data_IF_756959499421
#
_entry.id   IF_756959499421
#
_cell.length_a   1.000
_cell.length_b   1.000
_cell.length_c   1.000
_cell.angle_alpha   90.00
_cell.angle_beta   90.00
_cell.angle_gamma   90.00
#
_symmetry.space_group_name_H-M   'P 1'
#
loop_
_entity.id
_entity.type
_entity.pdbx_description
1 polymer ?
#
# COMPACT_ATOMS: atom_id res chain seq x y z
N UNK A 1 -2.18 13.57 -28.08
CA UNK A 1 -1.90 13.89 -26.62
C UNK A 1 -1.36 12.24 -27.08
N UNK A 2 -0.32 12.47 -26.33
CA UNK A 2 0.83 11.16 -25.87
C UNK A 2 0.22 10.35 -24.74
N UNK A 3 0.35 9.02 -25.22
CA UNK A 3 -0.39 7.84 -24.48
C UNK A 3 0.55 7.97 -23.78
N UNK A 4 0.08 8.77 -22.12
CA UNK A 4 1.64 8.59 -20.88
C UNK A 4 1.61 7.30 -20.75
N UNK A 5 2.75 6.83 -20.99
CA UNK A 5 3.40 5.80 -19.94
C UNK A 5 3.32 4.98 -18.75
N UNK A 6 2.57 3.68 -18.14
CA UNK A 6 2.57 3.69 -17.14
C UNK A 6 3.83 3.93 -16.59
N UNK A 7 3.98 4.09 -15.61
CA UNK A 7 5.54 4.54 -14.13
C UNK A 7 5.23 3.87 -13.04
N UNK A 8 6.58 3.31 -12.50
CA UNK A 8 6.32 2.98 -11.47
C UNK A 8 7.81 3.37 -11.09
N UNK A 9 7.79 4.05 -9.73
CA UNK A 9 9.80 3.98 -8.82
C UNK A 9 9.09 3.22 -7.49
N UNK A 10 10.43 2.67 -7.28
CA UNK A 10 10.53 2.14 -6.24
C UNK A 10 11.54 2.82 -4.95
N UNK A 11 11.19 3.22 -4.22
CA UNK A 11 12.35 4.19 -3.34
C UNK A 11 12.86 2.66 -1.66
N UNK A 12 13.72 2.16 -1.91
CA UNK A 12 14.12 1.16 -0.99
C UNK A 12 15.29 1.83 0.12
N UNK A 13 14.96 1.44 1.72
CA UNK A 13 15.54 2.06 2.48
C UNK A 13 15.96 0.91 3.26
N UNK A 14 17.20 1.57 4.06
CA UNK A 14 17.92 0.23 5.23
C UNK A 14 19.09 0.02 4.64
N UNK A 15 19.45 -0.19 3.14
CA UNK A 15 20.44 -0.79 2.50
C UNK A 15 20.17 -2.48 1.94
N UNK A 16 18.67 -2.22 2.17
CA UNK A 16 18.08 -3.89 1.12
C UNK A 16 18.41 -3.57 -0.10
N UNK A 17 18.47 -4.84 -0.74
CA UNK A 17 18.13 -5.00 -2.38
C UNK A 17 17.08 -4.39 -3.14
N UNK A 18 17.19 -4.11 -3.60
CA UNK A 18 15.86 -3.40 -4.35
C UNK A 18 14.98 -4.43 -5.46
N UNK A 19 13.99 -4.93 -4.47
CA UNK A 19 13.63 -6.38 -5.00
C UNK A 19 11.98 -5.92 -5.54
N UNK A 20 12.38 -6.14 -7.22
CA UNK A 20 10.69 -5.71 -8.01
C UNK A 20 10.51 -7.05 -8.24
N UNK A 21 10.39 -8.50 -7.93
CA UNK A 21 10.09 -9.48 -8.74
C UNK A 21 8.82 -9.72 -8.68
N UNK A 22 8.26 -9.38 -7.23
CA UNK A 22 6.73 -9.15 -6.65
C UNK A 22 5.58 -8.51 -7.26
N UNK A 23 6.34 -7.60 -8.11
CA UNK A 23 5.57 -6.76 -9.12
C UNK A 23 5.14 -7.62 -10.44
N UNK A 24 5.61 -8.31 -10.57
CA UNK A 24 5.62 -8.96 -11.72
C UNK A 24 4.01 -9.97 -12.41
N UNK A 25 3.80 -10.03 -11.19
CA UNK A 25 2.09 -9.81 -10.98
C UNK A 25 1.39 -9.20 -11.56
N UNK A 26 1.80 -7.74 -11.16
CA UNK A 26 0.80 -6.49 -11.26
C UNK A 26 0.83 -5.79 -12.55
N UNK A 27 -0.51 -5.09 -13.59
CA UNK A 27 -0.03 -4.87 -14.61
C UNK A 27 -0.83 -3.76 -13.98
N UNK A 28 0.19 -2.48 -14.16
CA UNK A 28 -0.19 -1.02 -14.08
C UNK A 28 -0.63 -0.43 -15.62
N UNK A 29 -1.97 0.18 -15.54
CA UNK A 29 -2.63 0.99 -16.84
C UNK A 29 -1.31 1.90 -17.59
N UNK A 30 -1.62 2.47 -18.52
CA UNK A 30 -1.02 3.51 -19.08
C UNK A 30 -1.73 4.74 -18.42
N UNK A 31 -1.60 5.76 -18.28
CA UNK A 31 -1.80 7.05 -17.53
C UNK A 31 -1.59 6.96 -16.34
N UNK A 32 -1.31 6.03 -15.30
CA UNK A 32 -1.07 5.54 -14.14
C UNK A 32 0.53 5.76 -13.52
N UNK A 33 0.69 6.56 -12.44
CA UNK A 33 2.00 6.47 -11.57
C UNK A 33 1.81 5.70 -10.37
N UNK A 34 2.76 4.74 -10.14
CA UNK A 34 3.17 4.30 -8.72
C UNK A 34 4.05 4.59 -7.74
N UNK A 35 4.15 5.10 -7.26
CA UNK A 35 5.20 5.35 -6.12
C UNK A 35 5.15 4.49 -5.13
N UNK A 36 6.69 3.80 -5.27
CA UNK A 36 6.35 2.34 -3.98
C UNK A 36 7.68 3.06 -2.85
N UNK A 37 7.52 3.11 -1.09
CA UNK A 37 8.33 2.99 -0.80
C UNK A 37 8.54 1.94 0.20
N UNK A 38 9.74 1.35 0.25
CA UNK A 38 10.10 0.34 0.54
C UNK A 38 11.45 0.12 1.95
N UNK A 39 10.25 -0.01 3.10
CA UNK A 39 11.62 -0.21 4.73
C UNK A 39 11.80 -1.90 4.85
N UNK A 40 11.25 -2.79 3.86
CA UNK A 40 11.34 -3.91 4.16
C UNK A 40 10.44 -4.67 5.24
N UNK A 41 10.14 -4.10 6.36
CA UNK A 41 9.12 -4.24 7.35
C UNK A 41 7.66 -3.25 7.25
N UNK A 42 8.00 -1.94 6.59
CA UNK A 42 7.21 -1.67 6.14
C UNK A 42 7.24 -0.98 4.95
N UNK A 43 5.92 -0.72 4.44
CA UNK A 43 5.35 -0.38 2.69
C UNK A 43 4.62 0.82 2.72
N UNK A 44 4.47 1.45 1.88
CA UNK A 44 4.05 2.37 1.38
C UNK A 44 3.60 2.75 0.03
N UNK A 45 2.16 2.45 -0.48
CA UNK A 45 2.31 2.64 -1.98
C UNK A 45 1.22 3.79 -2.26
N UNK A 46 1.85 4.50 -2.86
CA UNK A 46 0.95 5.57 -3.75
C UNK A 46 0.15 5.44 -5.19
N UNK A 47 -0.32 5.36 -5.67
CA UNK A 47 -1.27 5.74 -7.26
C UNK A 47 -1.88 6.66 -7.54
N UNK A 48 -1.17 7.18 -8.44
CA UNK A 48 -2.27 8.22 -9.12
C UNK A 48 -2.75 8.26 -10.83
N UNK A 49 -3.73 8.66 -10.41
CA UNK A 49 -4.22 8.62 -11.96
C UNK A 49 -4.61 9.84 -12.74
N UNK A 50 -4.35 10.91 -13.72
CA UNK A 50 -4.88 12.51 -13.44
C UNK A 50 -4.84 12.88 -12.21
N UNK A 51 -6.73 13.01 -11.62
CA UNK A 51 -6.43 13.77 -10.48
C UNK A 51 -6.67 12.89 -9.07
N UNK A 52 -6.72 11.89 -9.61
CA UNK A 52 -7.26 10.58 -8.51
C UNK A 52 -5.87 9.75 -7.95
N UNK A 53 -5.85 9.77 -6.42
CA UNK A 53 -4.88 9.77 -5.51
C UNK A 53 -5.11 8.77 -4.37
N UNK A 54 -4.34 7.19 -4.31
CA UNK A 54 -4.50 6.13 -3.31
C UNK A 54 -3.49 5.76 -2.95
N UNK A 55 -3.69 6.65 -1.39
CA UNK A 55 -1.80 5.78 -0.61
C UNK A 55 -2.79 4.93 -0.09
N UNK A 56 -2.01 3.52 0.05
CA UNK A 56 -1.92 2.55 1.35
C UNK A 56 -0.59 2.47 1.75
N UNK A 57 -0.93 2.22 3.28
CA UNK A 57 0.17 2.12 4.24
C UNK A 57 0.44 0.90 5.07
N UNK A 58 1.24 0.08 4.93
CA UNK A 58 0.88 -1.43 5.42
C UNK A 58 2.24 -1.45 6.50
N UNK A 59 1.99 -2.09 7.34
CA UNK A 59 3.06 -3.10 8.40
C UNK A 59 3.06 -4.23 8.36
N UNK A 60 4.08 -4.97 7.65
CA UNK A 60 4.20 -6.02 6.90
C UNK A 60 4.55 -7.23 8.11
N UNK A 61 4.44 -6.79 9.34
CA UNK A 61 5.24 -7.39 10.49
C UNK A 61 4.42 -8.07 11.07
N UNK A 62 2.86 -7.05 11.23
CA UNK A 62 1.44 -7.12 11.76
C UNK A 62 0.30 -7.58 11.06
N UNK A 63 0.83 -6.98 9.68
CA UNK A 63 -0.31 -7.08 9.01
C UNK A 63 -1.43 -6.06 8.46
N UNK A 64 -1.51 -5.55 9.49
CA UNK A 64 -1.98 -3.90 9.37
C UNK A 64 -2.18 -2.73 8.46
N UNK A 65 -2.70 -2.78 8.05
CA UNK A 65 -3.24 -1.57 6.76
C UNK A 65 -3.69 -0.49 6.87
N UNK A 66 -3.41 0.96 6.21
CA UNK A 66 -4.29 1.69 6.06
C UNK A 66 -4.43 2.18 4.78
N UNK A 67 -5.69 2.65 4.11
CA UNK A 67 -6.08 3.94 3.18
C UNK A 67 -6.47 5.29 3.43
N UNK A 68 -5.49 6.14 3.06
CA UNK A 68 -6.05 7.06 2.21
C UNK A 68 -6.27 7.81 1.26
N UNK A 69 -7.53 8.13 0.51
CA UNK A 69 -8.36 8.51 -0.07
C UNK A 69 -9.27 9.19 -0.17
N UNK A 70 -9.83 10.40 -1.13
CA UNK A 70 -11.22 10.58 -1.34
C UNK A 70 -11.98 9.64 -2.15
N UNK A 71 -11.26 9.01 -2.56
CA UNK A 71 -12.09 7.97 -3.57
C UNK A 71 -12.53 6.95 -3.21
N UNK A 72 -13.78 6.20 -4.01
CA UNK A 72 -14.56 5.06 -3.61
C UNK A 72 -13.62 3.32 -3.44
N UNK A 73 -13.68 2.57 -2.59
CA UNK A 73 -13.32 1.62 -2.72
C UNK A 73 -13.61 0.88 -3.97
N UNK A 74 -14.18 1.27 -5.26
CA UNK A 74 -13.98 0.64 -5.97
C UNK A 74 -13.30 1.25 -7.68
N UNK A 75 -12.77 2.21 -6.39
CA UNK A 75 -11.85 3.12 -7.32
C UNK A 75 -10.95 2.35 -8.02
N UNK A 76 -10.69 2.61 -9.68
CA UNK A 76 -8.90 2.13 -9.84
C UNK A 76 -7.94 2.09 -9.31
N UNK A 77 -7.77 3.18 -8.91
CA UNK A 77 -6.68 3.76 -8.29
C UNK A 77 -6.58 2.71 -6.65
N UNK A 78 -7.47 2.82 -5.58
CA UNK A 78 -7.68 1.81 -4.76
C UNK A 78 -7.63 0.59 -4.89
N UNK A 79 -7.99 0.10 -6.06
CA UNK A 79 -7.75 -1.90 -6.22
C UNK A 79 -6.69 -1.57 -7.09
N UNK A 80 -6.08 -0.61 -7.64
CA UNK A 80 -4.65 -1.32 -7.93
C UNK A 80 -3.24 -1.30 -6.66
N UNK A 81 -3.82 -0.20 -5.62
CA UNK A 81 -3.09 0.59 -4.82
C UNK A 81 -3.36 -1.06 -3.79
N UNK A 82 -4.07 -1.92 -3.44
CA UNK A 82 -4.68 -2.85 -2.72
C UNK A 82 -3.81 -4.32 -3.08
N UNK A 83 -4.32 -4.18 -4.71
CA UNK A 83 -3.32 -5.27 -5.30
C UNK A 83 -1.92 -4.99 -4.96
N UNK A 84 -1.23 -4.22 -5.31
CA UNK A 84 0.08 -3.77 -5.36
C UNK A 84 0.92 -4.09 -3.86
N UNK A 85 -0.01 -3.80 -2.80
CA UNK A 85 0.33 -4.02 -1.50
C UNK A 85 0.22 -5.62 -0.94
N UNK A 86 -1.01 -6.34 -1.11
CA UNK A 86 -1.32 -7.80 -1.78
C UNK A 86 -0.28 -8.20 -2.19
N UNK A 87 0.24 -7.99 -3.41
CA UNK A 87 1.65 -8.38 -4.00
C UNK A 87 3.14 -8.83 -3.13
N UNK A 88 2.96 -7.48 -2.35
CA UNK A 88 4.37 -6.86 -1.09
C UNK A 88 4.21 -8.29 0.06
N UNK A 89 2.91 -8.06 0.16
CA UNK A 89 2.47 -8.90 1.64
C UNK A 89 2.84 -10.44 1.46
N UNK A 90 2.48 -10.78 0.24
CA UNK A 90 2.84 -12.55 -0.08
C UNK A 90 4.58 -12.42 -0.14
N UNK A 91 5.41 -11.89 -0.39
CA UNK A 91 6.78 -12.34 -0.35
C UNK A 91 7.24 -12.40 1.37
N UNK A 92 6.28 -11.53 2.37
CA UNK A 92 6.62 -11.63 3.86
C UNK A 92 7.93 -10.43 4.05
N UNK A 93 7.87 -10.28 5.13
CA UNK A 93 9.08 -9.31 5.43
C UNK A 93 10.30 -10.05 4.85
N UNK A 94 11.24 -8.88 4.61
CA UNK A 94 12.57 -8.77 3.85
C UNK A 94 13.73 -8.87 4.69
N UNK A 95 13.32 -8.17 6.08
CA UNK A 95 14.31 -7.66 6.92
C UNK A 95 13.35 -7.92 8.33
N UNK A 96 13.79 -8.54 9.43
CA UNK A 96 13.14 -8.29 10.67
C UNK A 96 13.81 -6.64 11.59
N UNK A 97 12.79 -5.67 11.14
CA UNK A 97 13.39 -4.70 11.22
C UNK A 97 13.88 -4.28 12.77
N UNK A 98 14.16 -3.30 13.25
CA UNK A 98 14.89 -3.17 14.51
C UNK A 98 13.81 -3.21 15.38
N UNK A 99 14.45 -3.77 16.88
CA UNK A 99 13.63 -3.68 18.24
C UNK A 99 12.59 -3.20 18.00
N UNK A 100 11.54 -3.34 18.10
CA UNK A 100 10.23 -2.74 18.17
C UNK A 100 9.94 -1.45 18.66
N UNK A 101 10.19 0.14 18.13
CA UNK A 101 9.13 0.67 18.58
C UNK A 101 7.74 0.36 18.23
N UNK A 102 6.34 0.15 18.68
CA UNK A 102 5.24 -0.32 18.24
C UNK A 102 5.21 -0.30 17.03
N UNK A 103 5.39 -0.69 15.84
CA UNK A 103 4.75 -0.60 14.40
C UNK A 103 3.40 -0.27 14.63
N UNK A 104 2.80 -0.57 15.02
CA UNK A 104 0.93 -0.09 14.94
C UNK A 104 1.18 0.91 15.64
N UNK A 105 1.99 1.96 16.11
CA UNK A 105 1.81 3.31 17.23
C UNK A 105 2.04 4.37 15.95
N UNK A 106 2.82 3.38 15.03
CA UNK A 106 3.09 4.85 13.72
C UNK A 106 2.24 4.77 12.33
N UNK A 107 1.61 3.63 12.61
CA UNK A 107 0.49 3.82 11.87
C UNK A 107 -1.18 4.37 12.25
N UNK A 108 -1.15 3.68 12.91
CA UNK A 108 -2.41 4.84 14.17
C UNK A 108 -2.23 6.25 14.19
N UNK A 109 -1.29 6.79 14.45
CA UNK A 109 -0.98 8.14 14.50
C UNK A 109 -0.93 8.47 13.03
N UNK A 110 -0.72 7.82 11.81
CA UNK A 110 -0.80 8.21 10.23
C UNK A 110 -2.41 8.42 10.20
N UNK A 111 -2.99 7.50 10.93
CA UNK A 111 -4.34 7.41 10.44
C UNK A 111 -4.87 8.48 10.95
N UNK A 112 -5.35 8.89 12.40
CA UNK A 112 -5.26 9.77 13.24
C UNK A 112 -4.96 11.66 12.46
N UNK A 113 -3.56 11.71 11.98
CA UNK A 113 -3.86 12.73 11.54
C UNK A 113 -3.80 12.93 10.25
N UNK A 114 -3.91 11.41 9.59
CA UNK A 114 -4.41 11.92 8.30
C UNK A 114 -5.78 11.71 7.89
N UNK A 115 -6.71 10.95 8.51
CA UNK A 115 -8.49 10.47 8.56
C UNK A 115 -7.99 8.91 7.44
N UNK A 116 -7.22 8.80 7.19
CA UNK A 116 -6.88 7.46 6.98
C UNK A 116 -7.63 6.20 7.24
N UNK A 117 -8.05 5.36 6.70
CA UNK A 117 -9.10 3.75 7.32
C UNK A 117 -8.12 2.86 7.33
N UNK A 118 -8.44 2.21 7.94
CA UNK A 118 -7.83 0.60 8.55
C UNK A 118 -8.65 0.33 6.97
N UNK A 119 -7.53 -1.00 6.31
CA UNK A 119 -8.07 -1.72 5.47
C UNK A 119 -7.85 -3.28 5.71
N UNK A 120 -8.46 -3.90 5.46
CA UNK A 120 -7.68 -5.75 5.14
C UNK A 120 -6.58 -5.71 4.38
N UNK A 121 -5.43 -6.48 4.42
CA UNK A 121 -4.33 -6.64 3.46
C UNK A 121 -5.25 -7.62 2.61
N UNK A 122 -5.83 -8.58 2.94
CA UNK A 122 -6.49 -9.71 1.80
C UNK A 122 -7.30 -8.99 0.92
N UNK A 123 -6.79 -8.98 -0.42
CA UNK A 123 -7.84 -8.55 -1.63
C UNK A 123 -8.95 -9.54 -1.87
N UNK A 124 -8.97 -10.25 -0.93
CA UNK A 124 -10.27 -11.57 -1.81
C UNK A 124 -10.84 -11.44 -0.47
N UNK A 125 -10.49 -10.92 0.79
CA UNK A 125 -11.27 -10.12 1.73
C UNK A 125 -12.71 -9.24 1.53
N UNK A 126 -13.74 -9.93 0.56
CA UNK A 126 -14.93 -8.93 0.37
C UNK A 126 -15.60 -9.54 1.36
N UNK A 127 -16.29 -8.40 2.38
CA UNK A 127 -16.67 -8.72 3.53
C UNK A 127 -16.01 -8.42 5.03
N UNK A 128 -15.46 -7.73 5.24
CA UNK A 128 -14.93 -6.92 6.74
C UNK A 128 -16.03 -5.70 7.13
N UNK A 129 -17.41 -5.67 6.15
CA UNK A 129 -18.40 -4.89 7.36
C UNK A 129 -19.03 -5.62 8.45
N UNK A 130 -18.17 -5.54 9.56
CA UNK A 130 -18.84 -5.97 10.64
C UNK A 130 -19.11 -4.55 11.27
N UNK A 131 -20.16 -3.79 10.91
CA UNK A 131 -20.87 -2.91 12.19
C UNK A 131 -21.06 -3.71 13.45
N UNK A 132 -20.61 -3.28 14.26
CA UNK A 132 -21.77 -2.47 15.07
C UNK A 132 -21.50 -1.91 16.97
N UNK A 133 -21.83 -0.86 17.24
CA UNK A 133 -22.26 -0.46 18.64
C UNK A 133 -20.84 -0.26 19.36
N UNK A 134 -20.71 0.74 20.20
CA UNK A 134 -20.68 1.17 21.46
C UNK A 134 -20.76 3.13 21.65
#
# INVERSE_FOLDING_TARGET
MDASQAQIRITVFGGLVARADWLAVVAVPAGVSVDIVDFGYRVTVIVTREAEVATVVADLVTGDAALSTVETADSPVVMLARRILAARMAMGVADPGPPAGEPATELRALIEATGAVWISTDPDDEDSGMSEEG
#
